data_IF_677395599617
#
_entry.id   IF_677395599617
#
_cell.length_a   1.000
_cell.length_b   1.000
_cell.length_c   1.000
_cell.angle_alpha   90.00
_cell.angle_beta   90.00
_cell.angle_gamma   90.00
#
_symmetry.space_group_name_H-M   'P 1'
#
loop_
_entity.id
_entity.type
_entity.pdbx_description
1 polymer ?
#
# COMPACT_ATOMS: atom_id res chain seq x y z
N UNK A 1 36.14 4.68 21.00
CA UNK A 1 35.32 5.86 20.64
C UNK A 1 34.41 5.18 19.55
N UNK A 2 32.88 4.38 19.96
CA UNK A 2 32.76 3.41 19.25
C UNK A 2 31.90 3.88 17.54
N UNK A 3 32.12 3.40 16.50
CA UNK A 3 31.31 3.24 14.81
C UNK A 3 29.56 3.18 15.69
N UNK A 4 29.00 4.35 15.77
CA UNK A 4 27.47 3.95 15.37
C UNK A 4 27.48 3.28 14.23
N UNK A 5 26.86 1.96 14.69
CA UNK A 5 26.31 1.06 13.45
C UNK A 5 25.43 1.88 13.32
N UNK A 6 25.14 2.24 11.56
CA UNK A 6 23.60 2.53 11.00
C UNK A 6 23.07 1.39 10.56
N UNK A 7 22.15 0.71 11.56
CA UNK A 7 21.06 -0.52 10.97
C UNK A 7 20.47 0.44 10.21
N UNK A 8 20.84 0.32 8.56
CA UNK A 8 19.52 -0.04 7.81
C UNK A 8 18.87 -1.59 7.87
N UNK A 9 18.33 -1.45 9.02
CA UNK A 9 17.47 -2.52 9.04
C UNK A 9 16.33 -2.83 7.31
N UNK A 10 17.27 -4.14 6.86
CA UNK A 10 17.06 -4.36 5.25
C UNK A 10 15.51 -5.02 5.23
N UNK A 11 15.04 -3.69 5.28
CA UNK A 11 13.28 -4.40 5.53
C UNK A 11 12.88 -5.08 3.75
N UNK A 12 13.50 -4.83 2.68
CA UNK A 12 13.60 -5.34 1.12
C UNK A 12 14.45 -6.11 1.11
N UNK A 13 15.44 -7.00 1.73
CA UNK A 13 15.89 -8.29 1.34
C UNK A 13 15.11 -9.33 1.31
N UNK A 14 15.43 -9.76 0.07
CA UNK A 14 14.78 -10.64 -0.74
C UNK A 14 13.80 -10.43 -1.95
N UNK A 15 13.70 -8.95 -2.04
CA UNK A 15 13.22 -8.46 -3.39
C UNK A 15 14.22 -8.34 -4.47
N UNK A 16 13.96 -8.35 -5.45
CA UNK A 16 14.97 -8.29 -6.57
C UNK A 16 15.06 -6.44 -6.72
N UNK A 17 16.69 -5.96 -6.79
CA UNK A 17 16.16 -4.44 -7.28
C UNK A 17 15.23 -3.98 -7.88
N UNK A 18 14.80 -4.42 -8.98
CA UNK A 18 13.35 -4.23 -9.67
C UNK A 18 12.07 -3.74 -8.25
N UNK A 19 11.74 -4.67 -7.63
CA UNK A 19 10.59 -4.86 -6.92
C UNK A 19 11.00 -3.97 -5.61
N UNK A 20 12.27 -4.02 -5.04
CA UNK A 20 12.31 -3.11 -3.96
C UNK A 20 12.12 -1.73 -4.04
N UNK A 21 12.63 -1.36 -5.82
CA UNK A 21 12.35 0.40 -6.50
C UNK A 21 11.12 0.64 -6.22
N UNK A 22 10.06 -0.40 -6.82
CA UNK A 22 8.69 -0.67 -6.53
C UNK A 22 7.89 0.08 -5.57
N UNK A 23 8.67 -0.88 -4.24
CA UNK A 23 7.90 -1.10 -2.98
C UNK A 23 8.86 -0.55 -1.62
N UNK A 24 9.19 1.07 -2.27
CA UNK A 24 9.90 1.89 -1.50
C UNK A 24 8.82 2.41 -1.34
N UNK A 25 9.12 3.51 0.33
CA UNK A 25 8.34 3.95 1.35
C UNK A 25 7.59 5.17 0.68
N UNK A 26 6.54 5.14 0.93
CA UNK A 26 5.52 6.07 0.22
C UNK A 26 5.06 7.41 1.06
N UNK A 27 6.02 7.78 1.29
CA UNK A 27 6.10 9.06 2.35
C UNK A 27 6.61 10.93 1.46
N UNK A 28 5.38 11.16 1.54
CA UNK A 28 6.18 12.36 0.80
C UNK A 28 6.75 12.84 1.80
N UNK A 29 7.39 14.15 0.64
CA UNK A 29 8.19 15.28 1.61
C UNK A 29 7.30 16.25 2.29
N UNK A 30 8.25 16.95 2.99
CA UNK A 30 7.51 17.92 4.40
C UNK A 30 6.99 18.89 3.49
N UNK A 31 7.83 19.72 2.60
CA UNK A 31 7.54 20.67 2.02
C UNK A 31 6.38 20.77 0.86
N UNK A 32 5.61 22.31 0.89
CA UNK A 32 4.95 22.43 -0.15
C UNK A 32 3.59 21.78 0.16
N UNK A 33 3.09 21.62 1.42
CA UNK A 33 2.38 21.05 1.49
C UNK A 33 1.74 19.41 1.23
N UNK A 34 2.94 18.81 0.50
CA UNK A 34 2.81 17.59 0.17
C UNK A 34 2.39 16.56 1.14
N UNK A 35 3.22 16.70 2.25
CA UNK A 35 2.93 15.79 3.10
C UNK A 35 1.82 15.61 4.07
N UNK A 36 1.05 17.06 4.23
CA UNK A 36 0.29 17.84 4.98
C UNK A 36 -1.03 16.61 4.21
N UNK A 37 -1.23 17.19 2.91
CA UNK A 37 -2.28 16.64 1.95
C UNK A 37 -2.69 15.46 1.50
N UNK A 38 -0.83 14.40 1.93
CA UNK A 38 -1.01 13.03 1.88
C UNK A 38 -1.39 12.78 3.34
N UNK A 39 -1.44 13.19 4.22
CA UNK A 39 -2.09 12.75 5.92
C UNK A 39 -3.15 12.99 5.68
N UNK A 40 -4.41 14.03 4.81
CA UNK A 40 -5.28 14.45 5.33
C UNK A 40 -6.08 13.36 4.59
N UNK A 41 -5.29 13.24 3.26
CA UNK A 41 -6.17 12.13 2.38
C UNK A 41 -6.21 10.65 2.94
N UNK A 42 -5.33 9.97 3.68
CA UNK A 42 -5.15 9.05 4.34
C UNK A 42 -6.07 8.61 5.29
N UNK A 43 -5.98 9.74 6.05
CA UNK A 43 -6.37 9.93 7.20
C UNK A 43 -8.33 9.76 7.08
N UNK A 44 -8.47 11.05 6.18
CA UNK A 44 -9.93 10.89 5.90
C UNK A 44 -10.62 9.59 5.23
N UNK A 45 -9.62 8.54 4.51
CA UNK A 45 -10.38 7.26 3.87
C UNK A 45 -10.43 6.03 5.07
N UNK A 46 -9.15 6.50 6.30
CA UNK A 46 -9.07 5.32 6.92
C UNK A 46 -10.32 5.63 8.03
N UNK A 47 -10.67 6.88 8.28
CA UNK A 47 -11.42 7.53 9.16
C UNK A 47 -13.38 7.17 8.68
N UNK A 48 -13.35 7.51 7.41
CA UNK A 48 -14.74 7.37 6.92
C UNK A 48 -14.41 6.61 5.79
N UNK A 49 -14.05 6.37 5.08
CA UNK A 49 -14.05 5.35 3.73
C UNK A 49 -14.46 6.50 2.87
N UNK A 50 -13.88 7.85 3.16
CA UNK A 50 -14.28 9.03 1.82
C UNK A 50 -12.97 9.84 1.50
N UNK A 51 -12.82 10.27 0.34
CA UNK A 51 -11.84 11.68 0.47
C UNK A 51 -12.25 12.62 1.19
N UNK A 52 -10.99 13.37 1.52
CA UNK A 52 -11.57 14.77 2.33
C UNK A 52 -12.14 15.48 1.33
N UNK A 53 -12.98 16.51 1.72
CA UNK A 53 -13.84 17.72 0.91
C UNK A 53 -12.88 18.39 0.12
N UNK A 54 -13.20 18.80 -0.70
CA UNK A 54 -12.00 19.56 -1.66
C UNK A 54 -11.78 20.68 -1.05
N UNK A 55 -11.87 21.64 -0.04
CA UNK A 55 -11.95 22.81 0.63
C UNK A 55 -10.49 22.31 1.19
N UNK A 56 -10.61 21.31 1.91
CA UNK A 56 -9.49 20.77 3.01
C UNK A 56 -7.92 20.49 2.30
N UNK A 57 -8.29 20.13 1.03
CA UNK A 57 -7.18 20.49 0.09
C UNK A 57 -6.67 21.65 -0.63
N UNK A 58 -7.39 22.26 -0.79
CA UNK A 58 -6.84 23.69 -1.33
C UNK A 58 -6.81 24.64 -0.16
N UNK A 59 -6.78 24.54 0.87
CA UNK A 59 -6.48 25.22 1.99
C UNK A 59 -5.07 24.79 2.33
N UNK A 60 -5.24 23.43 2.45
CA UNK A 60 -3.61 23.09 3.09
C UNK A 60 -2.75 23.22 1.77
N UNK A 61 -3.09 23.59 0.45
CA UNK A 61 -2.67 23.87 -0.84
C UNK A 61 -2.38 25.72 -0.95
N UNK A 62 -3.18 26.31 -0.33
CA UNK A 62 -2.75 27.57 0.13
C UNK A 62 -2.06 28.21 1.02
N UNK A 63 -1.80 27.57 1.95
CA UNK A 63 -0.71 27.36 3.12
C UNK A 63 1.02 27.79 2.15
N UNK A 64 1.07 26.68 1.28
CA UNK A 64 2.22 26.83 0.35
C UNK A 64 2.35 27.45 -0.49
N UNK A 65 1.27 28.43 -0.82
CA UNK A 65 0.84 29.32 -2.42
C UNK A 65 0.82 28.82 -3.41
N UNK A 66 0.42 27.33 -3.39
CA UNK A 66 0.07 26.64 -4.49
C UNK A 66 -1.68 26.09 -4.78
N UNK A 67 -1.85 25.91 -5.55
CA UNK A 67 -3.48 24.86 -5.67
C UNK A 67 -3.65 24.04 -5.04
N UNK A 68 -4.81 22.84 -5.12
CA UNK A 68 -5.23 22.15 -4.33
C UNK A 68 -4.48 21.20 -5.83
N UNK A 69 -4.98 21.18 -7.45
CA UNK A 69 -4.06 20.63 -8.70
C UNK A 69 -2.91 20.45 -8.29
N UNK A 70 -2.16 21.49 -8.47
CA UNK A 70 -0.47 21.39 -8.47
C UNK A 70 -0.05 20.43 -7.30
N UNK A 71 -0.58 20.96 -5.94
CA UNK A 71 -0.40 19.52 -5.22
C UNK A 71 -0.30 18.26 -5.63
N UNK A 72 -1.63 17.70 -5.91
CA UNK A 72 -2.32 16.81 -6.34
C UNK A 72 -1.57 15.89 -7.55
N UNK A 73 -0.52 16.62 -8.71
CA UNK A 73 -0.02 16.68 -9.37
C UNK A 73 1.54 16.35 -9.07
N UNK A 74 1.76 16.88 -8.03
CA UNK A 74 3.45 16.80 -7.61
C UNK A 74 3.44 15.64 -6.84
N UNK A 75 2.06 14.82 -5.94
CA UNK A 75 1.87 13.69 -5.56
C UNK A 75 1.41 12.72 -6.50
N UNK A 76 0.96 12.62 -7.59
CA UNK A 76 0.87 12.02 -9.05
C UNK A 76 2.71 11.14 -9.52
N UNK A 77 2.88 12.58 -9.93
CA UNK A 77 4.23 12.43 -10.24
C UNK A 77 5.80 11.21 -9.07
N UNK A 78 5.07 11.64 -7.76
CA UNK A 78 5.75 10.77 -6.77
C UNK A 78 5.34 9.74 -6.75
N UNK A 79 4.07 9.04 -7.60
CA UNK A 79 3.40 7.61 -6.81
C UNK A 79 2.46 7.83 -5.64
N UNK A 80 2.62 8.65 -4.98
CA UNK A 80 2.18 8.87 -3.67
C UNK A 80 0.53 8.77 -3.42
N UNK A 81 0.13 9.51 -4.93
CA UNK A 81 -1.74 9.24 -5.21
C UNK A 81 -1.60 9.59 -6.78
N UNK A 82 -2.90 8.88 -7.52
CA UNK A 82 -2.75 8.78 -8.18
C UNK A 82 -4.25 9.64 -8.57
N UNK A 83 -3.74 10.38 -10.01
CA UNK A 83 -5.40 11.14 -10.45
C UNK A 83 -5.62 10.72 -11.80
N UNK A 84 -6.76 10.90 -11.78
CA UNK A 84 -7.48 10.25 -13.52
C UNK A 84 -6.68 11.73 -14.90
N UNK A 85 -7.10 11.75 -15.54
CA UNK A 85 -7.07 12.83 -17.01
C UNK A 85 -7.93 14.15 -16.78
N UNK A 86 -8.84 14.33 -15.44
CA UNK A 86 -9.67 15.21 -15.17
C UNK A 86 -9.19 15.65 -13.34
N UNK A 87 -8.02 15.21 -13.43
CA UNK A 87 -7.66 15.83 -11.63
C UNK A 87 -8.30 15.02 -10.46
N UNK A 88 -8.89 13.64 -10.81
CA UNK A 88 -9.61 13.18 -9.46
C UNK A 88 -9.01 12.23 -8.79
N UNK A 89 -8.76 11.91 -8.15
CA UNK A 89 -8.07 11.06 -6.88
C UNK A 89 -8.83 9.47 -7.30
N UNK A 90 -7.70 8.62 -7.86
CA UNK A 90 -8.20 7.29 -8.19
C UNK A 90 -7.67 6.11 -7.18
N UNK A 91 -6.09 6.43 -6.51
CA UNK A 91 -5.80 5.83 -5.50
C UNK A 91 -5.05 6.65 -4.94
N UNK A 92 -4.75 6.50 -3.27
CA UNK A 92 -4.16 6.66 -2.07
C UNK A 92 -3.16 5.87 -1.30
N UNK A 93 -2.31 5.46 -2.14
CA UNK A 93 -1.88 4.39 -1.35
C UNK A 93 -1.63 4.27 0.34
N UNK A 94 -2.04 3.23 0.37
CA UNK A 94 -2.40 2.20 -0.11
C UNK A 94 -3.25 1.89 -0.53
N UNK A 95 -4.52 2.99 -0.04
CA UNK A 95 -5.71 2.96 -0.68
C UNK A 95 -6.47 2.84 -2.60
N UNK A 96 -7.16 1.72 -2.70
CA UNK A 96 -7.84 2.21 -3.86
C UNK A 96 -8.91 3.06 -4.11
N UNK A 97 -9.75 4.35 -4.60
CA UNK A 97 -10.37 4.47 -4.62
C UNK A 97 -11.86 3.95 -5.14
N UNK A 98 -11.56 2.63 -5.58
CA UNK A 98 -12.56 2.06 -6.44
C UNK A 98 -12.18 0.77 -5.96
N UNK A 99 -13.60 -0.03 -5.96
CA UNK A 99 -13.57 -1.29 -5.38
C UNK A 99 -12.75 -2.63 -6.02
N UNK A 100 -11.82 -2.87 -5.41
CA UNK A 100 -11.24 -4.14 -5.51
C UNK A 100 -11.42 -5.50 -5.42
N UNK A 101 -10.66 -6.11 -5.55
CA UNK A 101 -10.53 -7.80 -4.58
C UNK A 101 -10.60 -7.60 -3.29
N UNK A 102 -9.37 -6.49 -3.25
CA UNK A 102 -8.95 -6.45 -1.46
C UNK A 102 -9.59 -5.51 -0.81
N UNK A 103 -10.26 -6.02 0.27
CA UNK A 103 -11.24 -5.71 0.63
C UNK A 103 -11.04 -5.32 2.14
N UNK A 104 -10.21 -4.34 2.87
CA UNK A 104 -9.76 -4.30 4.13
C UNK A 104 -11.30 -3.36 5.07
N UNK A 105 -11.26 -4.01 5.99
CA UNK A 105 -12.31 -3.73 7.53
C UNK A 105 -11.84 -3.58 8.59
N UNK A 106 -11.88 -1.95 8.93
CA UNK A 106 -11.14 -1.61 10.21
C UNK A 106 -12.36 -1.77 11.45
N UNK A 107 -11.40 -1.39 12.67
CA UNK A 107 -12.12 -2.36 13.54
C UNK A 107 -12.96 -0.83 14.08
N UNK A 108 -12.96 0.33 13.40
CA UNK A 108 -14.31 1.02 13.41
C UNK A 108 -15.02 1.09 12.34
N UNK A 109 -15.17 -0.04 11.92
CA UNK A 109 -16.53 -0.55 10.96
C UNK A 109 -16.29 -0.04 9.48
N UNK A 110 -15.33 1.00 9.26
CA UNK A 110 -15.04 1.53 7.86
C UNK A 110 -14.59 0.32 6.99
N UNK A 111 -15.12 0.32 5.97
CA UNK A 111 -14.33 -0.80 4.62
C UNK A 111 -14.09 0.18 3.69
N UNK A 112 -12.37 0.28 3.62
CA UNK A 112 -11.95 0.71 2.04
C UNK A 112 -11.20 -0.71 1.04
N UNK A 113 -11.29 -0.53 0.16
CA UNK A 113 -9.91 -1.12 -0.88
C UNK A 113 -8.64 -0.78 -0.70
N UNK A 114 -8.11 -1.83 -1.14
CA UNK A 114 -6.33 -1.73 -1.20
C UNK A 114 -6.11 -1.63 -2.73
N UNK A 115 -5.06 -1.34 -3.09
CA UNK A 115 -4.20 -1.50 -4.77
C UNK A 115 -4.26 -3.09 -4.61
N UNK A 116 -3.42 -3.60 -4.32
CA UNK A 116 -2.58 -4.73 -4.00
C UNK A 116 -2.74 -5.74 -2.67
N UNK A 117 -1.89 -6.98 -2.57
CA UNK A 117 -2.04 -7.49 -1.75
C UNK A 117 -1.25 -7.25 -0.37
N UNK A 118 -0.13 -6.73 -0.77
CA UNK A 118 0.98 -5.66 0.19
C UNK A 118 0.44 -4.37 0.66
N UNK A 119 -0.04 -3.71 -0.15
CA UNK A 119 -1.04 -2.63 0.59
C UNK A 119 -2.39 -3.00 1.43
N UNK A 120 -3.03 -4.00 0.82
CA UNK A 120 -3.92 -4.14 2.28
C UNK A 120 -3.27 -4.74 3.62
N UNK A 121 -1.92 -5.12 3.56
CA UNK A 121 -0.99 -6.21 4.72
C UNK A 121 -0.84 -4.60 5.66
N UNK A 122 -0.45 -3.33 4.42
CA UNK A 122 -0.03 -2.15 5.13
C UNK A 122 -1.04 -1.53 5.65
N UNK A 123 -1.99 -1.20 5.47
CA UNK A 123 -3.33 -0.52 6.12
C UNK A 123 -3.51 -0.70 7.51
N UNK A 124 -3.77 -1.88 8.03
CA UNK A 124 -3.44 -2.28 9.40
C UNK A 124 -2.04 -1.57 10.59
N UNK A 125 -0.93 -1.47 10.12
CA UNK A 125 0.27 -1.31 10.45
C UNK A 125 0.04 0.16 10.22
N UNK A 126 -0.29 0.84 8.75
CA UNK A 126 -0.05 2.38 8.76
C UNK A 126 -1.79 3.08 9.65
N UNK A 127 -2.68 2.19 10.02
CA UNK A 127 -3.50 3.19 10.93
C UNK A 127 -3.38 2.63 12.39
N UNK A 128 -2.24 1.93 12.79
CA UNK A 128 -2.39 1.17 14.06
C UNK A 128 -3.22 0.75 15.06
N UNK A 129 -4.43 -0.01 13.71
CA UNK A 129 -5.65 -0.90 14.66
C UNK A 129 -5.68 -2.25 13.40
N UNK A 130 -6.70 -2.86 14.47
CA UNK A 130 -6.66 -3.87 14.40
C UNK A 130 -8.20 -4.07 12.98
N UNK A 131 -7.88 -4.86 11.89
CA UNK A 131 -8.62 -5.14 10.88
C UNK A 131 -8.97 -6.38 9.96
N UNK A 132 -9.77 -6.87 9.44
CA UNK A 132 -9.65 -7.89 8.72
C UNK A 132 -9.57 -7.79 7.08
N UNK A 133 -8.75 -8.31 6.80
CA UNK A 133 -8.92 -8.38 5.26
C UNK A 133 -9.42 -9.52 4.24
N UNK A 134 -10.31 -9.20 3.03
CA UNK A 134 -11.14 -10.24 2.32
C UNK A 134 -10.01 -9.92 1.14
N UNK A 135 -10.05 -11.18 0.57
CA UNK A 135 -9.64 -11.16 -1.30
C UNK A 135 -9.83 -11.99 -2.25
N UNK A 136 -10.55 -11.73 -2.39
CA UNK A 136 -10.99 -12.96 -4.11
C UNK A 136 -9.60 -13.45 -4.35
N UNK A 137 -9.26 -14.64 -4.43
CA UNK A 137 -8.20 -15.25 -5.22
C UNK A 137 -8.37 -15.21 -6.93
N UNK A 138 -7.37 -15.29 -8.38
CA UNK A 138 -7.61 -15.73 -9.73
C UNK A 138 -8.49 -17.05 -9.47
N UNK A 139 -8.41 -17.81 -8.62
CA UNK A 139 -8.63 -19.15 -8.63
C UNK A 139 -10.65 -19.17 -8.31
N UNK A 140 -11.02 -18.04 -7.70
CA UNK A 140 -12.54 -17.95 -6.96
C UNK A 140 -12.18 -18.48 -5.54
N UNK A 141 -11.16 -18.38 -4.64
CA UNK A 141 -11.17 -18.77 -3.46
C UNK A 141 -11.20 -17.32 -2.57
N UNK A 142 -11.78 -17.27 -1.43
CA UNK A 142 -11.43 -16.00 -0.50
C UNK A 142 -10.01 -16.52 0.60
N UNK A 143 -9.22 -15.58 0.42
CA UNK A 143 -8.57 -15.46 1.44
C UNK A 143 -8.81 -14.24 2.69
N UNK A 144 -9.11 -14.94 3.63
CA UNK A 144 -9.29 -14.22 5.27
C UNK A 144 -8.09 -13.92 6.05
N UNK A 145 -7.59 -12.55 6.23
CA UNK A 145 -6.18 -12.22 6.99
C UNK A 145 -7.00 -11.51 8.09
N UNK A 146 -6.75 -12.00 9.63
CA UNK A 146 -7.54 -10.70 10.74
C UNK A 146 -6.26 -10.49 11.29
N UNK A 147 -6.00 -8.94 11.39
CA UNK A 147 -4.98 -8.56 12.18
C UNK A 147 -5.61 -8.02 13.95
N UNK A 148 -5.07 -8.63 15.09
CA UNK A 148 -5.43 -8.73 16.09
C UNK A 148 -4.14 -8.17 17.12
N UNK A 149 -3.61 -7.15 16.75
CA UNK A 149 -1.92 -6.71 16.91
C UNK A 149 -1.21 -7.56 18.07
N UNK A 150 -0.54 -7.59 18.05
CA UNK A 150 0.56 -7.74 17.20
C UNK A 150 0.11 -9.10 16.62
N UNK A 151 -0.63 -9.96 16.31
CA UNK A 151 -1.10 -11.34 15.90
C UNK A 151 -1.61 -11.03 14.49
N UNK A 152 -0.92 -11.86 13.52
CA UNK A 152 -1.94 -12.04 12.20
C UNK A 152 -2.10 -13.54 12.17
N UNK A 153 -3.48 -14.00 11.92
CA UNK A 153 -4.17 -15.49 11.02
C UNK A 153 -4.85 -15.07 9.91
N UNK A 154 -4.24 -16.03 8.77
CA UNK A 154 -4.70 -16.15 7.39
C UNK A 154 -5.66 -17.62 7.28
N UNK A 155 -6.33 -17.65 6.54
CA UNK A 155 -7.58 -18.39 6.47
C UNK A 155 -7.58 -18.25 4.88
N UNK A 156 -6.51 -19.83 4.01
CA UNK A 156 -6.09 -20.57 4.66
C UNK A 156 -4.64 -20.64 5.22
N UNK A 157 -4.65 -21.00 6.13
CA UNK A 157 -3.10 -21.22 6.78
C UNK A 157 -2.01 -21.10 6.38
N UNK A 158 -2.09 -21.97 4.74
CA UNK A 158 -0.89 -21.99 3.68
C UNK A 158 -0.77 -20.83 3.04
N UNK A 159 -1.46 -19.91 2.86
CA UNK A 159 -1.66 -18.63 2.42
C UNK A 159 -0.40 -17.85 1.90
N UNK A 160 -0.25 -17.50 0.58
CA UNK A 160 1.26 -16.67 0.26
C UNK A 160 1.26 -15.85 -0.31
N UNK A 161 2.05 -14.90 -0.60
CA UNK A 161 1.83 -13.41 -1.73
C UNK A 161 2.64 -13.95 -2.58
N UNK A 162 2.36 -13.32 -3.40
CA UNK A 162 3.47 -13.00 -5.04
C UNK A 162 3.30 -11.83 -5.24
N UNK A 163 4.55 -11.47 -5.40
CA UNK A 163 4.88 -9.77 -5.50
C UNK A 163 5.43 -9.96 -6.63
N UNK A 164 5.22 -8.99 -8.23
CA UNK A 164 5.20 -9.71 -9.55
C UNK A 164 5.60 -8.24 -10.15
N UNK A 165 5.32 -8.13 -11.37
CA UNK A 165 5.97 -7.01 -12.25
C UNK A 165 6.27 -7.08 -13.80
N UNK A 166 5.47 -6.48 -14.68
CA UNK A 166 5.62 -6.51 -16.10
C UNK A 166 6.84 -6.13 -16.19
N UNK A 167 7.68 -4.74 -15.72
CA UNK A 167 8.28 -3.83 -16.62
C UNK A 167 8.92 -3.03 -15.00
N UNK A 168 10.37 -2.73 -15.33
CA UNK A 168 10.93 -1.99 -14.77
C UNK A 168 10.91 -0.60 -14.37
N UNK A 169 10.31 0.29 -15.16
CA UNK A 169 9.66 1.71 -15.07
C UNK A 169 8.41 1.68 -15.26
N UNK A 170 7.50 2.45 -14.67
CA UNK A 170 5.94 3.21 -14.34
C UNK A 170 5.93 3.46 -13.17
N UNK A 171 4.56 3.56 -12.46
CA UNK A 171 4.09 3.51 -11.73
C UNK A 171 3.82 2.68 -11.09
N UNK A 172 3.07 1.81 -9.54
CA UNK A 172 3.35 0.60 -8.84
C UNK A 172 1.45 0.45 -9.49
N UNK A 173 0.63 0.99 -9.70
CA UNK A 173 -0.61 0.66 -10.03
C UNK A 173 -0.31 0.05 -11.49
N UNK A 174 0.25 0.86 -12.31
CA UNK A 174 0.41 0.35 -13.63
C UNK A 174 1.30 -1.09 -14.28
N UNK A 175 2.12 -0.90 -12.83
CA UNK A 175 3.22 -2.29 -13.19
C UNK A 175 3.50 -3.03 -12.89
N UNK A 176 3.12 -3.07 -11.25
CA UNK A 176 3.35 -4.11 -10.52
C UNK A 176 2.03 -4.59 -9.79
N UNK A 177 0.74 -3.35 -9.30
CA UNK A 177 0.01 -3.95 -8.28
C UNK A 177 -0.92 -5.08 -8.83
N UNK A 178 -1.38 -5.09 -10.10
CA UNK A 178 -2.13 -6.06 -10.54
C UNK A 178 -1.32 -7.54 -10.21
N UNK A 179 -0.08 -7.46 -10.07
CA UNK A 179 0.55 -8.84 -10.23
C UNK A 179 1.13 -8.88 -8.61
N UNK A 180 0.50 -8.05 -7.23
CA UNK A 180 0.80 -8.55 -5.81
C UNK A 180 -0.24 -8.77 -5.19
N UNK A 181 -0.40 -10.29 -5.52
CA UNK A 181 -1.89 -10.98 -5.22
C UNK A 181 -1.45 -11.57 -4.11
N UNK A 182 -2.49 -12.13 -3.18
CA UNK A 182 -2.75 -13.41 -2.31
C UNK A 182 -3.19 -14.70 -3.26
N UNK A 183 -2.54 -15.71 -2.92
CA UNK A 183 -2.70 -17.15 -3.24
C UNK A 183 -2.63 -18.23 -1.81
N UNK A 184 -3.95 -18.69 -2.32
CA UNK A 184 -4.20 -20.10 -1.04
C UNK A 184 -3.28 -20.70 -0.44
N UNK A 185 -2.06 -21.40 -1.64
CA UNK A 185 -1.20 -22.09 -1.43
C UNK A 185 -0.01 -21.53 -2.32
N UNK A 186 1.32 -22.08 -1.63
CA UNK A 186 2.61 -22.21 -2.55
C UNK A 186 2.06 -22.84 -3.64
N UNK A 187 1.68 -23.88 -4.20
CA UNK A 187 1.26 -24.35 -5.39
C UNK A 187 0.72 -23.67 -6.37
N UNK A 188 -0.30 -22.97 -5.91
CA UNK A 188 -0.92 -22.33 -6.59
C UNK A 188 -0.24 -21.17 -7.21
N UNK A 189 -0.03 -20.24 -6.26
CA UNK A 189 0.98 -19.29 -6.76
C UNK A 189 2.47 -19.45 -7.88
N UNK A 190 2.93 -20.72 -7.97
CA UNK A 190 3.97 -21.55 -8.83
C UNK A 190 3.38 -22.04 -10.58
N UNK A 191 1.83 -22.11 -10.28
CA UNK A 191 0.91 -22.48 -10.86
C UNK A 191 0.93 -21.51 -11.68
N UNK A 192 0.47 -20.24 -11.08
CA UNK A 192 0.13 -18.91 -12.21
C UNK A 192 1.33 -18.12 -12.52
N UNK A 193 2.17 -18.32 -12.18
CA UNK A 193 3.70 -18.06 -12.09
C UNK A 193 4.21 -19.00 -13.79
N UNK A 194 3.87 -19.95 -13.77
CA UNK A 194 4.49 -20.83 -14.91
C UNK A 194 3.75 -20.86 -15.87
N UNK A 195 1.95 -20.16 -15.51
CA UNK A 195 1.30 -19.13 -16.85
C UNK A 195 1.78 -17.91 -17.19
N UNK A 196 2.00 -17.06 -16.40
CA UNK A 196 2.67 -15.88 -16.39
C UNK A 196 4.46 -15.94 -16.53
N UNK A 197 5.08 -16.51 -17.60
CA UNK A 197 6.60 -16.68 -17.64
C UNK A 197 7.37 -15.06 -18.06
N UNK A 198 6.83 -14.13 -18.57
CA UNK A 198 7.12 -12.52 -18.58
C UNK A 198 6.69 -12.21 -17.57
N UNK A 199 6.49 -12.46 -16.52
CA UNK A 199 6.51 -11.83 -15.02
C UNK A 199 7.53 -12.29 -13.79
N UNK A 200 8.45 -11.26 -13.87
CA UNK A 200 9.23 -11.03 -12.86
C UNK A 200 8.59 -11.69 -11.46
N UNK A 201 9.12 -12.01 -10.84
CA UNK A 201 8.22 -12.33 -9.45
C UNK A 201 9.70 -12.75 -8.26
N UNK A 202 8.69 -12.93 -7.56
CA UNK A 202 9.32 -13.54 -5.98
C UNK A 202 7.80 -13.52 -5.19
N UNK A 203 7.92 -15.41 -4.42
CA UNK A 203 7.09 -15.44 -3.76
C UNK A 203 6.80 -15.42 -2.22
N UNK A 204 6.34 -14.73 -0.96
CA UNK A 204 6.54 -14.51 0.21
C UNK A 204 5.44 -15.14 1.43
N UNK A 205 6.56 -15.71 1.89
CA UNK A 205 5.46 -16.27 3.16
C UNK A 205 4.80 -15.03 4.04
N UNK A 206 3.76 -15.32 4.86
CA UNK A 206 2.82 -14.66 5.73
C UNK A 206 3.97 -13.59 6.61
N UNK A 207 5.03 -13.86 7.02
CA UNK A 207 5.78 -13.33 8.00
C UNK A 207 6.44 -12.16 6.94
N UNK A 208 6.88 -12.84 6.50
CA UNK A 208 7.76 -11.49 5.26
C UNK A 208 6.71 -10.36 4.19
N UNK A 209 5.19 -11.25 3.75
CA UNK A 209 4.74 -10.25 3.31
C UNK A 209 4.10 -9.26 4.40
N UNK A 210 3.54 -9.45 5.84
CA UNK A 210 3.44 -8.35 6.80
C UNK A 210 4.31 -7.42 7.27
N UNK A 211 5.61 -8.10 7.27
CA UNK A 211 6.72 -7.04 7.26
C UNK A 211 7.22 -6.34 6.14
N UNK A 212 6.77 -6.54 4.94
CA UNK A 212 7.07 -5.85 4.14
C UNK A 212 5.85 -4.78 4.00
N UNK A 213 4.90 -4.60 3.94
CA UNK A 213 3.28 -3.93 4.10
C UNK A 213 3.67 -2.95 5.32
N UNK A 214 4.32 -3.51 6.40
CA UNK A 214 4.59 -2.81 7.54
C UNK A 214 5.31 -1.40 7.39
N UNK A 215 6.50 -1.99 6.30
CA UNK A 215 7.92 -1.21 5.95
C UNK A 215 7.69 -0.09 5.61
N UNK A 216 7.00 -0.75 4.33
CA UNK A 216 6.27 0.73 3.32
C UNK A 216 5.51 1.91 4.17
N UNK A 217 4.36 1.42 4.27
CA UNK A 217 3.38 2.07 5.51
C UNK A 217 3.05 2.67 6.40
N UNK A 218 3.51 1.73 7.50
CA UNK A 218 3.49 1.49 9.06
C UNK A 218 3.71 3.21 9.43
N UNK A 219 5.08 3.57 8.93
CA UNK A 219 4.90 5.07 9.67
C UNK A 219 4.32 6.42 8.75
N UNK A 220 3.38 5.92 7.83
CA UNK A 220 2.60 7.31 7.41
C UNK A 220 1.88 8.44 7.76
N UNK A 221 1.01 7.15 8.83
CA UNK A 221 -0.18 8.26 9.79
C UNK A 221 0.77 8.70 11.10
N UNK A 222 2.01 7.91 11.81
CA UNK A 222 2.58 8.17 12.96
C UNK A 222 2.65 9.43 13.11
N UNK A 223 2.72 10.64 13.80
CA UNK A 223 3.03 11.67 14.54
C UNK A 223 4.34 11.27 14.89
N UNK A 224 4.77 12.49 13.97
CA UNK A 224 6.53 12.15 14.47
C UNK A 224 6.65 12.71 16.01
N UNK A 225 7.25 12.11 16.83
CA UNK A 225 7.29 12.48 18.30
C UNK A 225 8.10 14.10 18.59
N UNK A 226 7.54 14.32 19.29
CA UNK A 226 7.97 16.16 19.49
C UNK A 226 9.43 15.94 20.05
#
# INVERSE_FOLDING_TARGET
>A
MEACCEHQDDNTAGLTPVLDSIMHRRRAPREEGLRATQVAILSSLSESGHLPASNIIDDIAADSGKTGYEILTALHEHDYVRIDKHGKIIAAYPFSIRPTRHRVKLKNGVTVFAMCAIDALGIPPMVNSDATICSDTDSGDEVRIIFRQPQVSWDPPETVVLVGTESHTGAAADICCQYVNFFASQTMAEAWAKAHPQIEHVVFDQSRAVQLGAAVFGTLLQQEGS
#
